data_IF_005527798211
#
_entry.id   IF_005527798211
#
_cell.length_a   1.000
_cell.length_b   1.000
_cell.length_c   1.000
_cell.angle_alpha   90.00
_cell.angle_beta   90.00
_cell.angle_gamma   90.00
#
_symmetry.space_group_name_H-M   'P 1'
#
loop_
_entity.id
_entity.type
_entity.pdbx_description
1 polymer ?
#
# COMPACT_ATOMS: atom_id res chain seq x y z
N UNK A 1 47.86 -13.48 -30.57
CA UNK A 1 46.78 -13.09 -31.02
C UNK A 1 45.97 -12.24 -30.91
N UNK A 2 45.02 -11.48 -31.61
CA UNK A 2 44.05 -10.93 -31.68
C UNK A 2 42.52 -11.81 -30.39
N UNK A 3 42.11 -11.06 -29.41
CA UNK A 3 41.04 -11.85 -29.01
C UNK A 3 39.75 -11.82 -29.95
N UNK A 4 39.44 -13.04 -30.51
CA UNK A 4 37.89 -12.91 -31.55
C UNK A 4 37.05 -11.91 -30.72
N UNK A 5 36.18 -11.10 -31.61
CA UNK A 5 35.55 -9.86 -31.09
C UNK A 5 34.57 -10.49 -30.29
N UNK A 6 33.55 -11.58 -30.17
CA UNK A 6 32.54 -12.35 -29.88
C UNK A 6 33.27 -13.67 -28.96
N UNK A 7 32.39 -13.61 -27.72
CA UNK A 7 32.69 -15.30 -27.36
C UNK A 7 32.10 -16.26 -27.94
N UNK A 8 32.63 -17.25 -28.27
CA UNK A 8 32.39 -18.29 -28.97
C UNK A 8 31.30 -18.91 -28.22
N UNK A 9 31.78 -19.00 -27.04
CA UNK A 9 30.66 -19.68 -26.29
C UNK A 9 30.05 -19.24 -24.96
N UNK A 10 29.22 -18.50 -24.41
CA UNK A 10 28.61 -18.40 -23.22
C UNK A 10 27.36 -18.70 -22.80
N UNK A 11 26.96 -18.95 -21.92
CA UNK A 11 25.40 -18.89 -21.52
C UNK A 11 24.58 -17.69 -21.31
N UNK A 12 23.40 -17.71 -21.85
CA UNK A 12 22.76 -16.56 -21.26
C UNK A 12 22.43 -16.25 -20.17
N UNK A 13 22.46 -15.15 -19.79
CA UNK A 13 22.13 -14.45 -18.33
C UNK A 13 20.54 -14.77 -18.41
N UNK A 14 19.77 -15.25 -16.74
CA UNK A 14 18.77 -15.26 -15.84
C UNK A 14 18.35 -13.93 -15.63
N UNK A 15 16.63 -14.18 -15.91
CA UNK A 15 16.31 -12.65 -15.31
C UNK A 15 16.35 -12.19 -13.64
N UNK A 16 16.99 -11.29 -13.43
CA UNK A 16 17.69 -10.82 -12.10
C UNK A 16 18.37 -11.33 -11.26
N UNK A 17 19.83 -12.24 -12.57
CA UNK A 17 20.70 -13.21 -12.03
C UNK A 17 21.90 -11.73 -11.61
N UNK A 18 23.04 -12.28 -10.68
CA UNK A 18 23.78 -11.14 -10.50
C UNK A 18 24.89 -11.38 -11.56
N UNK A 19 25.76 -9.76 -11.73
CA UNK A 19 26.43 -10.10 -12.80
C UNK A 19 27.97 -10.93 -12.20
N UNK A 20 28.22 -11.02 -11.25
CA UNK A 20 29.09 -12.15 -10.47
C UNK A 20 28.90 -12.98 -10.64
N UNK A 21 27.66 -13.71 -10.64
CA UNK A 21 27.18 -15.14 -11.09
C UNK A 21 27.09 -15.56 -12.20
N UNK A 22 26.45 -14.67 -13.32
CA UNK A 22 26.64 -15.11 -14.74
C UNK A 22 28.13 -15.14 -15.47
N UNK A 23 28.94 -14.01 -14.97
CA UNK A 23 30.45 -14.34 -15.39
C UNK A 23 31.45 -15.48 -14.68
N UNK A 24 30.97 -15.92 -13.27
CA UNK A 24 31.48 -17.23 -13.26
C UNK A 24 30.89 -18.19 -14.41
N UNK A 25 29.41 -18.15 -14.35
CA UNK A 25 29.14 -19.43 -15.40
C UNK A 25 29.92 -19.22 -16.82
N UNK A 26 30.13 -18.03 -16.79
CA UNK A 26 31.12 -18.00 -18.34
C UNK A 26 32.63 -18.18 -18.58
N UNK A 27 32.96 -18.06 -16.65
CA UNK A 27 34.41 -18.54 -16.77
C UNK A 27 34.41 -19.99 -16.84
N UNK A 28 33.53 -20.81 -16.24
CA UNK A 28 33.42 -21.84 -16.26
C UNK A 28 33.50 -22.78 -17.93
N UNK A 29 32.36 -21.78 -18.67
CA UNK A 29 32.76 -22.56 -20.22
C UNK A 29 34.21 -22.48 -20.77
N UNK A 30 35.14 -21.78 -19.75
CA UNK A 30 36.57 -21.48 -20.94
C UNK A 30 37.18 -22.77 -19.51
N UNK A 31 36.83 -23.22 -18.49
CA UNK A 31 38.13 -23.84 -17.38
C UNK A 31 38.81 -22.76 -16.86
N UNK A 32 38.39 -21.22 -16.43
CA UNK A 32 38.82 -20.18 -15.94
C UNK A 32 38.22 -20.00 -14.66
N UNK A 33 38.68 -19.26 -13.78
CA UNK A 33 38.00 -18.88 -12.73
C UNK A 33 37.49 -17.17 -12.87
N UNK A 34 36.79 -16.37 -12.75
CA UNK A 34 36.04 -15.19 -12.84
C UNK A 34 37.21 -13.89 -12.58
N UNK A 35 38.34 -14.21 -11.60
CA UNK A 35 39.57 -13.34 -11.67
C UNK A 35 40.15 -13.01 -13.41
N UNK A 36 40.59 -14.97 -13.46
CA UNK A 36 41.84 -14.78 -14.91
C UNK A 36 40.32 -14.57 -15.86
N UNK A 37 39.17 -14.56 -16.06
CA UNK A 37 38.16 -13.98 -16.84
C UNK A 37 38.63 -12.49 -16.96
N UNK A 38 38.57 -11.75 -16.19
CA UNK A 38 38.73 -10.62 -15.83
C UNK A 38 39.92 -9.93 -16.25
N UNK A 39 40.87 -10.54 -16.12
CA UNK A 39 42.20 -10.15 -16.13
C UNK A 39 42.88 -9.95 -17.27
N UNK A 40 42.36 -11.25 -18.35
CA UNK A 40 43.35 -11.67 -19.67
C UNK A 40 42.64 -11.27 -20.21
N UNK A 41 40.88 -11.75 -20.46
CA UNK A 41 40.30 -11.55 -21.46
C UNK A 41 39.35 -10.14 -21.55
N UNK A 42 39.00 -9.54 -20.57
CA UNK A 42 38.61 -8.43 -20.25
C UNK A 42 39.55 -7.03 -19.85
N UNK A 43 40.78 -7.44 -19.66
CA UNK A 43 41.60 -6.11 -19.12
C UNK A 43 41.27 -5.60 -18.14
N UNK A 44 40.40 -6.08 -17.29
CA UNK A 44 39.93 -5.47 -16.02
C UNK A 44 40.96 -6.06 -14.89
N UNK A 45 41.69 -5.39 -13.82
CA UNK A 45 42.02 -6.15 -12.53
C UNK A 45 41.07 -6.40 -11.77
N UNK A 46 41.49 -6.79 -10.88
CA UNK A 46 40.42 -7.49 -9.18
C UNK A 46 39.38 -6.41 -9.46
N UNK A 47 38.07 -6.40 -9.24
CA UNK A 47 37.23 -5.43 -9.40
C UNK A 47 36.64 -5.95 -8.06
N UNK A 48 36.44 -4.87 -6.84
CA UNK A 48 36.05 -5.17 -5.81
C UNK A 48 34.42 -5.64 -5.67
N UNK A 49 33.67 -4.96 -6.06
CA UNK A 49 32.36 -5.67 -5.61
C UNK A 49 31.88 -5.49 -7.58
N UNK A 50 31.72 -6.16 -8.61
CA UNK A 50 30.74 -6.68 -9.62
C UNK A 50 29.68 -5.87 -9.45
N UNK A 51 28.86 -6.86 -8.09
CA UNK A 51 27.22 -6.82 -8.06
C UNK A 51 26.67 -5.14 -7.78
N UNK A 52 28.12 -4.81 -6.85
CA UNK A 52 27.65 -3.27 -6.54
C UNK A 52 27.70 -1.99 -7.67
N UNK A 53 28.76 -1.64 -8.05
CA UNK A 53 28.85 -0.76 -9.04
C UNK A 53 30.06 -1.18 -10.05
N UNK A 54 29.80 -1.93 -11.28
CA UNK A 54 30.95 -2.41 -11.91
C UNK A 54 31.14 -1.09 -12.91
N UNK A 55 32.10 -1.13 -13.69
CA UNK A 55 32.60 -0.17 -13.96
C UNK A 55 32.12 -0.09 -15.44
N UNK A 56 31.95 1.23 -15.81
CA UNK A 56 31.02 0.94 -17.46
C UNK A 56 31.39 0.68 -18.58
N UNK A 57 33.36 1.00 -18.25
CA UNK A 57 34.44 0.14 -19.35
C UNK A 57 34.29 -1.41 -19.74
N UNK A 58 33.97 -1.71 -18.19
CA UNK A 58 33.54 -3.12 -18.09
C UNK A 58 32.28 -4.12 -18.57
N UNK A 59 31.31 -2.87 -18.46
CA UNK A 59 29.77 -3.37 -19.08
C UNK A 59 30.10 -3.06 -20.60
N UNK A 60 30.28 -2.06 -21.28
CA UNK A 60 30.57 -2.29 -22.58
C UNK A 60 31.32 -2.97 -23.28
N UNK A 61 32.46 -3.95 -22.63
CA UNK A 61 33.35 -4.39 -23.24
C UNK A 61 32.82 -5.68 -23.17
N UNK A 62 32.12 -6.27 -21.91
CA UNK A 62 30.81 -7.35 -21.64
C UNK A 62 29.80 -7.33 -22.55
N UNK A 63 29.23 -6.43 -23.06
CA UNK A 63 28.44 -6.28 -24.13
C UNK A 63 29.05 -6.25 -25.37
N UNK A 64 29.84 -5.70 -25.60
CA UNK A 64 30.52 -6.08 -27.00
C UNK A 64 31.24 -7.63 -27.20
N UNK A 65 31.36 -8.44 -26.06
CA UNK A 65 32.04 -9.75 -25.64
C UNK A 65 30.83 -10.87 -26.17
N UNK A 66 29.54 -10.33 -25.57
CA UNK A 66 28.74 -11.58 -25.67
C UNK A 66 27.39 -10.90 -26.71
N UNK A 67 27.20 -9.74 -27.23
CA UNK A 67 26.42 -9.23 -27.12
C UNK A 67 25.01 -8.95 -26.67
N UNK A 68 25.33 -8.91 -25.50
CA UNK A 68 24.25 -8.44 -24.86
C UNK A 68 23.81 -7.09 -24.52
N UNK A 69 22.90 -6.34 -24.35
CA UNK A 69 22.73 -4.93 -24.18
C UNK A 69 23.46 -4.55 -23.32
N UNK A 70 23.89 -3.43 -23.05
CA UNK A 70 23.88 -2.30 -22.27
C UNK A 70 23.21 -2.24 -20.68
N UNK A 71 22.55 -2.10 -21.11
CA UNK A 71 21.07 -1.24 -20.22
C UNK A 71 20.93 -2.96 -19.37
N UNK A 72 21.00 -3.95 -19.90
CA UNK A 72 20.35 -5.46 -19.64
C UNK A 72 21.52 -5.68 -18.47
N UNK A 73 22.99 -5.69 -18.90
CA UNK A 73 23.81 -6.01 -18.18
C UNK A 73 24.19 -4.85 -16.44
N UNK A 74 23.63 -3.82 -17.23
CA UNK A 74 23.59 -2.62 -15.94
C UNK A 74 22.38 -3.15 -14.58
N UNK A 75 21.80 -3.83 -15.28
CA UNK A 75 20.81 -4.29 -14.60
C UNK A 75 20.58 -5.41 -13.69
N UNK A 76 22.25 -6.30 -13.65
CA UNK A 76 23.03 -7.30 -12.99
C UNK A 76 23.85 -6.47 -11.91
N UNK A 77 23.20 -5.17 -11.49
CA UNK A 77 24.35 -5.05 -10.84
C UNK A 77 23.40 -3.72 -9.92
N UNK A 78 23.62 -3.47 -8.67
CA UNK A 78 22.82 -2.53 -7.69
C UNK A 78 22.76 -1.06 -8.22
N UNK A 79 23.87 -0.56 -8.88
CA UNK A 79 23.98 0.45 -9.52
C UNK A 79 23.09 0.31 -11.20
N UNK A 80 22.46 -0.12 -11.72
CA UNK A 80 21.06 -0.50 -12.29
C UNK A 80 20.11 -0.26 -11.51
N UNK A 81 19.79 -0.39 -10.28
CA UNK A 81 18.54 -0.09 -9.64
C UNK A 81 18.35 1.19 -9.22
N UNK A 82 19.27 1.88 -9.27
CA UNK A 82 19.02 3.35 -9.03
C UNK A 82 18.33 4.00 -9.80
N UNK A 83 17.70 4.77 -9.65
CA UNK A 83 17.28 5.38 -8.59
C UNK A 83 16.20 4.96 -8.04
N UNK A 84 15.55 4.08 -8.31
CA UNK A 84 14.14 3.12 -7.93
C UNK A 84 14.39 2.15 -6.77
N UNK A 85 15.04 1.55 -6.86
CA UNK A 85 15.35 0.83 -5.37
C UNK A 85 16.00 1.78 -4.49
N UNK A 86 17.00 2.51 -4.76
CA UNK A 86 18.39 2.80 -4.27
C UNK A 86 18.05 4.53 -4.86
N UNK A 87 18.10 5.55 -4.25
CA UNK A 87 18.13 7.28 -4.55
C UNK A 87 19.75 6.96 -4.79
N UNK A 88 20.09 6.84 -4.37
CA UNK A 88 22.35 6.81 -4.66
C UNK A 88 22.67 5.63 -3.97
N UNK A 89 23.94 5.44 -4.70
CA UNK A 89 25.61 4.79 -3.49
C UNK A 89 25.98 5.25 -3.21
N UNK A 90 25.94 6.72 -3.49
CA UNK A 90 26.60 7.66 -2.46
C UNK A 90 26.01 7.53 -1.18
N UNK A 91 26.46 6.84 0.06
CA UNK A 91 26.33 7.06 1.37
C UNK A 91 26.76 8.28 2.44
N UNK A 92 27.17 9.20 1.66
CA UNK A 92 27.11 10.73 2.09
C UNK A 92 26.12 12.00 2.14
N UNK A 93 24.81 10.87 1.25
CA UNK A 93 23.99 12.40 0.78
C UNK A 93 23.31 12.17 1.76
N UNK A 94 23.11 13.71 2.89
CA UNK A 94 22.86 14.69 3.80
C UNK A 94 20.89 13.96 3.41
N UNK A 95 20.45 13.59 4.35
CA UNK A 95 18.90 13.25 4.91
C UNK A 95 18.75 11.89 4.11
N UNK A 96 19.39 11.23 3.43
CA UNK A 96 19.23 10.20 2.75
C UNK A 96 18.14 9.08 3.47
N UNK A 97 18.20 8.80 4.81
CA UNK A 97 17.70 7.94 5.31
C UNK A 97 16.25 8.74 5.66
N UNK A 98 15.57 10.15 6.10
CA UNK A 98 14.56 10.76 6.10
C UNK A 98 13.80 10.25 4.70
N UNK A 99 14.22 11.23 3.48
CA UNK A 99 13.81 11.08 2.53
C UNK A 99 13.48 9.67 2.19
N UNK A 100 14.17 8.69 2.26
CA UNK A 100 13.85 7.68 1.29
C UNK A 100 12.45 6.62 2.59
N UNK A 101 12.93 6.58 3.75
CA UNK A 101 11.88 5.77 5.07
C UNK A 101 10.91 6.77 5.55
N UNK A 102 11.05 8.09 5.58
CA UNK A 102 10.49 8.70 6.46
C UNK A 102 9.19 9.37 6.02
N UNK A 103 9.14 9.82 4.98
CA UNK A 103 8.10 10.49 3.61
C UNK A 103 6.85 9.46 3.76
N UNK A 104 6.78 8.17 4.21
CA UNK A 104 5.30 7.52 3.78
C UNK A 104 4.55 7.70 5.64
N UNK A 105 3.72 6.31 5.36
CA UNK A 105 3.23 6.18 6.65
C UNK A 105 2.09 5.27 6.64
N UNK A 106 1.91 4.12 7.70
CA UNK A 106 1.53 2.56 7.38
C UNK A 106 1.10 2.28 8.86
N UNK A 107 1.50 2.20 9.77
CA UNK A 107 1.10 1.31 11.26
C UNK A 107 0.89 3.09 11.62
N UNK A 108 2.04 3.56 11.75
CA UNK A 108 2.07 5.05 12.68
C UNK A 108 0.94 6.01 11.63
N UNK A 109 1.02 7.08 12.47
CA UNK A 109 0.55 8.53 11.76
C UNK A 109 2.04 9.17 11.71
N UNK A 110 1.71 10.03 10.38
CA UNK A 110 3.19 11.05 10.06
C UNK A 110 3.77 11.27 11.08
N UNK A 111 2.95 12.30 12.18
CA UNK A 111 3.00 12.99 13.05
C UNK A 111 3.65 12.64 14.43
N UNK A 112 3.62 11.18 14.51
CA UNK A 112 4.48 10.30 15.46
C UNK A 112 5.43 9.76 15.17
N UNK A 113 5.74 9.80 13.46
CA UNK A 113 7.15 9.21 13.59
C UNK A 113 8.63 10.40 13.69
N UNK A 114 9.24 10.29 15.11
CA UNK A 114 10.66 10.75 15.26
C UNK A 114 11.32 10.85 13.70
N UNK A 115 11.86 11.46 13.48
CA UNK A 115 13.31 11.75 12.56
C UNK A 115 14.53 11.39 13.17
N UNK A 116 15.28 11.02 12.21
CA UNK A 116 16.54 10.57 12.88
C UNK A 116 17.57 10.65 11.54
N UNK A 117 18.69 11.20 11.86
CA UNK A 117 19.92 11.80 10.91
C UNK A 117 21.42 10.63 11.15
N UNK A 118 21.34 10.47 10.18
CA UNK A 118 22.69 9.67 9.98
C UNK A 118 23.97 10.19 8.80
N UNK A 119 24.70 10.01 9.24
CA UNK A 119 26.11 10.70 8.34
C UNK A 119 26.54 9.88 7.15
N UNK A 120 26.19 8.38 7.58
CA UNK A 120 26.19 6.98 5.97
C UNK A 120 25.55 6.19 6.15
N UNK A 121 24.82 6.47 4.84
CA UNK A 121 23.46 5.26 4.74
C UNK A 121 23.22 5.44 3.41
N UNK A 122 22.93 4.13 2.82
CA UNK A 122 22.51 3.80 1.81
C UNK A 122 21.39 2.78 1.86
N UNK A 123 19.98 2.74 1.38
CA UNK A 123 18.97 2.36 1.36
C UNK A 123 18.92 0.71 0.96
N UNK A 124 18.65 -0.20 1.86
CA UNK A 124 18.75 -2.15 1.38
C UNK A 124 20.14 -2.30 1.39
N UNK A 125 21.00 -1.70 1.34
CA UNK A 125 22.57 -2.29 1.10
C UNK A 125 22.94 -2.65 2.41
N UNK A 126 22.91 -4.07 2.87
CA UNK A 126 23.52 -4.28 3.91
C UNK A 126 25.18 -3.78 4.20
N UNK A 127 25.79 -3.82 5.66
CA UNK A 127 26.40 -3.90 6.12
C UNK A 127 27.57 -4.86 6.18
N UNK A 128 26.96 -6.05 6.02
CA UNK A 128 27.28 -7.64 5.85
C UNK A 128 27.18 -7.99 4.67
N UNK A 129 27.65 -8.69 3.98
CA UNK A 129 27.63 -9.48 2.29
C UNK A 129 26.04 -10.62 2.92
N UNK A 130 25.09 -10.88 2.13
CA UNK A 130 24.11 -11.97 2.41
C UNK A 130 24.31 -12.86 1.09
N UNK A 131 24.58 -13.83 1.53
CA UNK A 131 24.67 -15.21 0.86
C UNK A 131 23.34 -16.11 1.36
N UNK A 132 22.44 -15.73 -0.06
CA UNK A 132 21.30 -16.67 0.59
C UNK A 132 20.94 -17.62 -1.02
N UNK A 133 20.21 -18.64 -0.72
CA UNK A 133 20.00 -18.82 -2.39
C UNK A 133 18.44 -19.60 -2.33
N UNK A 134 17.56 -19.97 -3.20
CA UNK A 134 16.33 -20.75 -3.02
C UNK A 134 16.82 -22.23 -3.61
N UNK A 135 17.32 -23.19 -2.32
CA UNK A 135 17.44 -24.77 -2.80
C UNK A 135 16.80 -24.92 -4.11
N UNK A 136 15.62 -25.05 -4.08
CA UNK A 136 15.43 -25.66 -5.78
C UNK A 136 15.63 -24.99 -6.95
N UNK A 137 15.56 -23.65 -6.75
CA UNK A 137 16.64 -22.64 -7.93
C UNK A 137 18.13 -23.16 -7.93
N UNK A 138 18.66 -24.13 -7.55
CA UNK A 138 20.22 -24.25 -7.31
C UNK A 138 20.45 -25.67 -7.49
N UNK A 139 19.10 -26.47 -7.61
CA UNK A 139 18.90 -27.88 -7.42
C UNK A 139 20.00 -28.71 -8.80
N UNK A 140 19.56 -27.76 -10.09
CA UNK A 140 20.26 -28.04 -11.23
C UNK A 140 21.41 -27.82 -11.12
N UNK A 141 22.57 -28.63 -10.78
CA UNK A 141 24.32 -28.41 -10.93
C UNK A 141 24.36 -27.19 -12.17
N UNK A 142 23.80 -27.44 -12.86
CA UNK A 142 24.19 -27.37 -14.52
C UNK A 142 24.05 -25.21 -15.02
N UNK A 143 22.80 -24.81 -14.04
CA UNK A 143 21.43 -23.74 -13.85
C UNK A 143 21.88 -23.39 -12.89
N UNK A 144 22.90 -23.29 -12.24
CA UNK A 144 23.00 -22.68 -10.88
C UNK A 144 23.44 -21.11 -11.48
N UNK A 145 22.64 -20.14 -11.10
CA UNK A 145 22.42 -18.53 -10.91
C UNK A 145 21.77 -18.11 -9.85
N UNK A 146 22.09 -17.59 -9.34
CA UNK A 146 22.35 -16.60 -8.01
C UNK A 146 22.13 -15.50 -8.53
N UNK A 147 20.52 -15.19 -7.69
CA UNK A 147 19.58 -13.97 -8.15
C UNK A 147 20.72 -12.92 -7.17
N UNK A 148 20.37 -11.29 -7.83
CA UNK A 148 20.95 -10.44 -7.05
C UNK A 148 19.86 -9.76 -6.41
N UNK A 149 19.04 -10.38 -6.20
CA UNK A 149 17.65 -9.70 -5.19
C UNK A 149 18.14 -10.80 -3.78
N UNK A 150 18.38 -11.68 -4.22
CA UNK A 150 19.16 -12.39 -3.13
C UNK A 150 19.96 -11.80 -2.25
N UNK A 151 20.89 -11.07 -2.37
CA UNK A 151 22.20 -10.69 -1.92
C UNK A 151 21.43 -8.98 -1.12
N UNK A 152 19.92 -8.96 -1.55
CA UNK A 152 19.88 -7.69 -0.64
C UNK A 152 18.58 -8.36 0.39
N UNK A 153 18.51 -7.58 1.18
CA UNK A 153 17.70 -8.03 2.58
C UNK A 153 15.91 -7.60 2.27
N UNK A 154 15.69 -7.61 1.04
CA UNK A 154 14.17 -7.39 0.08
C UNK A 154 13.22 -8.55 0.35
N UNK A 155 13.88 -9.50 0.33
CA UNK A 155 12.78 -10.77 0.38
C UNK A 155 13.05 -11.86 1.88
N UNK A 156 12.13 -12.57 1.65
CA UNK A 156 12.48 -14.49 2.51
C UNK A 156 12.46 -15.85 1.74
N UNK A 157 11.67 -15.48 0.71
CA UNK A 157 11.42 -16.46 0.02
C UNK A 157 11.74 -16.30 -1.74
N UNK A 158 11.65 -17.59 -2.20
CA UNK A 158 11.92 -17.73 -3.52
C UNK A 158 10.73 -17.20 -4.18
N UNK A 159 10.20 -16.34 -5.21
CA UNK A 159 9.04 -15.92 -5.66
C UNK A 159 8.49 -17.04 -6.96
N UNK A 160 9.10 -17.95 -6.95
CA UNK A 160 9.10 -18.79 -8.29
C UNK A 160 8.47 -20.15 -7.72
N UNK A 161 9.05 -20.32 -6.08
CA UNK A 161 8.97 -21.86 -5.68
C UNK A 161 8.39 -21.27 -4.05
N UNK A 162 8.14 -20.51 -3.42
CA UNK A 162 7.68 -20.06 -2.69
C UNK A 162 7.99 -20.81 -1.20
N UNK A 163 9.37 -21.25 -1.01
CA UNK A 163 10.23 -21.41 0.25
C UNK A 163 10.98 -20.67 0.39
N UNK A 164 11.57 -20.72 1.48
CA UNK A 164 12.26 -20.14 2.34
C UNK A 164 14.07 -19.84 1.20
N UNK A 165 14.72 -18.64 1.22
CA UNK A 165 15.69 -18.57 0.93
C UNK A 165 16.81 -19.18 2.27
N UNK A 166 17.64 -19.88 1.83
CA UNK A 166 18.32 -20.65 2.12
C UNK A 166 20.19 -20.26 2.37
N UNK A 167 20.81 -19.89 3.65
CA UNK A 167 22.28 -19.67 3.64
C UNK A 167 23.30 -20.60 2.91
N UNK A 168 24.09 -19.93 2.05
CA UNK A 168 25.26 -20.78 1.52
C UNK A 168 26.40 -20.42 1.61
N UNK A 169 27.39 -21.11 2.02
CA UNK A 169 29.07 -20.59 1.57
C UNK A 169 29.26 -20.49 0.13
N UNK A 170 29.98 -20.12 -0.30
CA UNK A 170 30.92 -19.56 -1.36
C UNK A 170 31.01 -18.56 -1.77
N UNK A 171 31.94 -17.79 -2.80
CA UNK A 171 32.49 -16.65 -3.72
C UNK A 171 31.31 -16.04 -4.32
N UNK A 172 31.38 -14.44 -4.26
CA UNK A 172 30.85 -13.88 -4.85
C UNK A 172 29.96 -14.65 -6.11
N UNK A 173 28.52 -14.59 -6.50
CA UNK A 173 27.84 -15.26 -7.35
C UNK A 173 28.42 -16.71 -7.88
N UNK A 174 28.64 -17.06 -7.00
CA UNK A 174 28.85 -18.76 -7.04
C UNK A 174 28.62 -19.67 -5.80
N UNK A 175 28.09 -20.69 -5.77
CA UNK A 175 27.58 -21.26 -4.47
C UNK A 175 28.44 -22.45 -4.66
N UNK A 176 28.81 -22.77 -3.39
CA UNK A 176 29.84 -24.07 -3.28
C UNK A 176 29.22 -24.62 -2.58
N UNK A 177 28.17 -24.51 -1.74
CA UNK A 177 27.58 -25.16 -0.54
C UNK A 177 26.94 -24.74 0.02
N UNK A 178 25.82 -25.75 0.77
CA UNK A 178 24.46 -24.63 1.79
C UNK A 178 25.57 -24.60 3.31
N UNK A 179 25.23 -23.67 4.49
CA UNK A 179 25.49 -24.19 5.09
C UNK A 179 24.96 -24.86 6.10
N UNK A 180 23.72 -25.30 6.22
CA UNK A 180 23.24 -26.72 6.64
C UNK A 180 22.97 -27.29 5.94
N UNK A 181 23.55 -28.75 6.29
CA UNK A 181 23.76 -29.99 4.94
C UNK A 181 22.24 -30.45 4.91
N UNK A 182 20.67 -29.98 5.41
CA UNK A 182 19.88 -30.31 5.47
C UNK A 182 19.34 -29.50 5.20
N UNK A 183 19.45 -28.62 3.96
CA UNK A 183 18.98 -27.25 3.36
C UNK A 183 17.73 -27.99 1.99
N UNK A 184 16.99 -28.73 3.07
CA UNK A 184 15.51 -29.16 2.31
C UNK A 184 14.86 -27.69 2.42
N UNK A 185 14.18 -27.70 0.52
CA UNK A 185 12.90 -26.64 0.80
C UNK A 185 12.00 -26.34 1.74
N UNK A 186 11.79 -25.53 2.11
CA UNK A 186 11.22 -25.14 3.42
C UNK A 186 9.71 -24.63 3.02
N UNK A 187 8.63 -24.36 2.94
CA UNK A 187 7.73 -23.44 2.54
C UNK A 187 7.41 -22.51 3.23
N UNK A 188 7.58 -21.54 2.56
CA UNK A 188 7.21 -19.98 3.49
C UNK A 188 5.43 -19.63 3.81
N UNK A 189 5.52 -18.97 5.15
CA UNK A 189 3.81 -18.67 5.36
C UNK A 189 3.65 -18.26 4.10
N UNK A 190 1.72 -17.84 3.52
CA UNK A 190 1.23 -16.98 2.88
C UNK A 190 1.56 -15.44 2.64
N UNK A 191 1.87 -14.83 4.37
CA UNK A 191 2.20 -13.76 4.08
C UNK A 191 3.50 -13.12 3.61
N UNK A 192 4.10 -14.02 3.72
CA UNK A 192 5.92 -13.85 3.26
C UNK A 192 5.91 -14.34 1.60
N UNK A 193 5.00 -14.95 1.06
CA UNK A 193 5.40 -15.66 -0.50
C UNK A 193 4.78 -14.32 -0.79
N UNK A 194 3.44 -13.85 -0.46
CA UNK A 194 2.57 -12.65 -0.89
C UNK A 194 3.35 -11.41 -0.89
N UNK A 195 4.03 -11.18 -0.04
CA UNK A 195 5.28 -9.98 0.50
C UNK A 195 6.32 -10.21 -1.04
N UNK A 196 6.91 -11.29 -1.37
CA UNK A 196 8.23 -11.40 -1.52
C UNK A 196 7.53 -11.65 -2.96
N UNK A 197 6.65 -12.13 -3.26
CA UNK A 197 5.88 -11.86 -4.70
C UNK A 197 5.58 -10.71 -5.48
N UNK A 198 5.44 -9.66 -4.44
CA UNK A 198 5.14 -8.35 -4.91
C UNK A 198 6.59 -7.63 -5.30
N UNK A 199 7.34 -8.01 -4.07
CA UNK A 199 8.90 -7.21 -4.45
C UNK A 199 9.40 -8.15 -5.62
N UNK A 200 9.09 -9.33 -5.75
CA UNK A 200 9.94 -9.58 -6.91
C UNK A 200 9.24 -9.16 -8.28
N UNK A 201 7.82 -8.74 -8.23
CA UNK A 201 7.06 -8.13 -9.66
C UNK A 201 7.77 -6.88 -9.56
N UNK A 202 7.99 -6.20 -8.42
CA UNK A 202 8.35 -4.41 -8.30
C UNK A 202 9.70 -5.08 -8.91
N UNK A 203 10.74 -5.71 -8.84
CA UNK A 203 11.94 -6.03 -9.42
C UNK A 203 11.89 -6.11 -11.20
N UNK A 204 11.03 -7.00 -11.40
CA UNK A 204 11.41 -7.66 -12.85
C UNK A 204 10.23 -6.34 -14.08
N UNK A 205 8.76 -5.73 -13.01
CA UNK A 205 8.62 -4.99 -13.96
C UNK A 205 8.26 -3.88 -13.85
N UNK A 206 8.79 -3.29 -12.91
CA UNK A 206 8.79 -2.00 -12.27
C UNK A 206 7.34 -1.95 -11.96
N UNK A 207 6.22 -2.10 -11.70
CA UNK A 207 5.26 -2.28 -10.55
C UNK A 207 4.90 -3.08 -9.83
N UNK A 208 4.14 -2.61 -8.85
CA UNK A 208 3.46 -3.69 -8.12
C UNK A 208 1.42 -3.64 -8.10
N UNK A 209 1.29 -4.78 -8.01
CA UNK A 209 -0.49 -4.91 -7.76
C UNK A 209 -1.02 -4.87 -6.15
N UNK A 210 -1.03 -4.06 -5.76
CA UNK A 210 -1.89 -4.29 -4.47
C UNK A 210 -3.28 -4.20 -4.69
N UNK A 211 -4.13 -4.79 -3.43
CA UNK A 211 -5.60 -4.47 -3.89
C UNK A 211 -6.55 -3.16 -3.69
N UNK A 212 -5.59 -2.13 -3.91
CA UNK A 212 -6.71 -1.01 -4.47
C UNK A 212 -6.30 -0.40 -5.85
N UNK A 213 -4.80 -0.35 -6.00
CA UNK A 213 -4.25 -0.09 -7.18
C UNK A 213 -2.91 -0.60 -7.37
N UNK A 214 -2.56 -0.21 -9.00
CA UNK A 214 -1.07 -0.67 -9.36
C UNK A 214 -0.33 0.51 -8.66
N UNK A 215 0.83 0.32 -8.61
CA UNK A 215 2.00 1.13 -7.79
C UNK A 215 3.30 1.10 -8.38
N UNK A 216 4.07 2.00 -8.87
CA UNK A 216 5.40 1.92 -8.91
C UNK A 216 6.42 1.38 -8.03
N UNK A 217 7.73 0.50 -8.76
CA UNK A 217 8.18 0.15 -7.79
C UNK A 217 8.78 0.64 -6.42
N UNK A 218 9.04 2.06 -6.96
CA UNK A 218 9.90 2.72 -6.46
C UNK A 218 9.20 3.15 -4.77
N UNK A 219 7.80 3.04 -5.40
CA UNK A 219 6.73 3.22 -4.16
C UNK A 219 7.01 2.44 -2.75
N UNK A 220 6.97 1.27 -3.45
CA UNK A 220 6.74 -0.14 -2.81
C UNK A 220 8.24 -0.55 -1.70
N UNK A 221 9.08 0.13 -2.38
CA UNK A 221 10.71 -0.40 -1.56
C UNK A 221 10.40 0.76 -0.58
N UNK A 222 9.78 1.90 -0.68
CA UNK A 222 9.94 3.06 0.79
C UNK A 222 8.49 2.49 1.09
N UNK A 223 7.40 2.22 0.89
CA UNK A 223 6.58 1.56 1.88
C UNK A 223 6.88 0.25 2.46
N UNK A 224 7.41 -0.08 2.19
CA UNK A 224 8.09 -1.80 2.96
C UNK A 224 9.47 -1.21 3.50
N UNK A 225 10.29 -0.41 3.52
CA UNK A 225 11.16 0.59 4.27
C UNK A 225 10.98 1.37 5.66
N UNK A 226 10.05 2.24 5.32
CA UNK A 226 8.62 2.54 5.89
C UNK A 226 8.48 2.02 7.19
N UNK A 227 7.63 0.63 6.66
CA UNK A 227 6.98 -0.51 7.81
C UNK A 227 8.06 -0.82 8.32
N UNK A 228 9.43 -1.27 7.77
CA UNK A 228 10.07 -1.66 8.47
C UNK A 228 10.62 -0.88 9.77
N UNK A 229 10.86 0.56 9.52
CA UNK A 229 10.76 1.76 10.27
C UNK A 229 10.18 2.11 11.67
N UNK A 230 8.72 1.61 11.51
CA UNK A 230 7.50 2.28 12.40
C UNK A 230 7.21 0.65 12.89
N UNK A 231 7.78 -0.41 12.78
CA UNK A 231 7.87 -1.76 13.40
C UNK A 231 9.17 -1.57 14.22
N UNK A 232 10.10 -0.97 13.99
CA UNK A 232 11.22 -0.71 15.09
C UNK A 232 10.82 0.78 15.80
N UNK A 233 9.77 1.12 16.10
CA UNK A 233 9.41 2.27 16.80
C UNK A 233 9.55 1.93 18.29
N UNK A 234 9.60 1.94 19.71
CA UNK A 234 9.47 1.72 20.62
C UNK A 234 7.77 2.12 21.00
N UNK A 235 7.16 1.03 21.90
CA UNK A 235 5.86 1.05 21.98
C UNK A 235 5.48 2.80 22.77
N UNK A 236 6.28 2.97 23.57
CA UNK A 236 6.30 4.35 24.68
C UNK A 236 6.00 5.40 23.93
N UNK A 237 6.75 5.22 22.37
CA UNK A 237 6.89 6.42 21.49
C UNK A 237 5.65 6.26 20.46
N UNK A 238 4.95 5.28 20.45
CA UNK A 238 3.77 4.93 19.65
C UNK A 238 2.38 5.89 20.27
N UNK A 239 2.04 5.90 21.93
CA UNK A 239 1.20 6.58 22.18
C UNK A 239 -0.18 5.44 22.03
N UNK A 240 -0.99 6.60 21.79
CA UNK A 240 -2.76 5.71 21.52
C UNK A 240 -2.37 4.57 20.13
N UNK A 241 -1.31 4.70 19.27
CA UNK A 241 -0.92 3.36 18.15
C UNK A 241 0.23 2.56 18.30
N UNK A 242 -0.14 2.62 19.66
CA UNK A 242 0.75 1.60 20.10
C UNK A 242 0.11 -0.03 19.81
N UNK A 243 -1.05 -0.20 19.80
CA UNK A 243 -1.91 -1.51 19.63
C UNK A 243 -1.60 -2.27 18.21
N UNK A 244 -1.32 -1.28 17.52
CA UNK A 244 -1.08 -1.72 15.65
C UNK A 244 0.54 -2.75 15.80
N UNK A 245 1.07 -1.64 16.17
CA UNK A 245 2.91 -2.76 15.82
C UNK A 245 3.17 -4.03 16.54
N UNK A 246 2.36 -4.04 18.38
CA UNK A 246 2.32 -4.82 19.21
C UNK A 246 1.11 -6.23 18.48
N UNK A 247 0.27 -5.84 18.17
CA UNK A 247 -0.85 -7.30 17.56
C UNK A 247 0.34 -7.39 16.35
N UNK A 248 0.97 -6.58 15.20
CA UNK A 248 1.96 -7.26 14.29
C UNK A 248 3.12 -8.18 15.32
N UNK A 249 3.34 -7.91 15.78
CA UNK A 249 4.72 -8.50 17.13
C UNK A 249 3.75 -10.06 17.44
N UNK A 250 2.87 -9.96 18.24
CA UNK A 250 2.16 -11.08 18.55
C UNK A 250 1.83 -12.06 17.47
N UNK A 251 1.33 -11.17 15.71
CA UNK A 251 1.16 -12.47 14.98
C UNK A 251 2.01 -13.40 14.55
N UNK A 252 2.98 -12.40 14.52
CA UNK A 252 4.74 -12.88 13.87
C UNK A 252 5.45 -14.18 14.95
N UNK A 253 4.46 -13.93 16.15
CA UNK A 253 5.51 -14.76 17.51
C UNK A 253 6.76 -14.43 18.14
N UNK A 254 7.13 -12.88 17.54
CA UNK A 254 7.86 -12.73 17.65
C UNK A 254 8.56 -11.37 18.69
N UNK A 255 9.48 -11.29 19.86
CA UNK A 255 9.70 -10.72 20.80
C UNK A 255 9.64 -8.97 20.29
N UNK A 256 8.99 -7.63 20.54
CA UNK A 256 8.27 -6.65 20.22
C UNK A 256 9.66 -5.96 19.60
N UNK A 257 10.04 -5.59 18.50
CA UNK A 257 11.02 -5.41 17.96
C UNK A 257 11.93 -6.31 17.40
N UNK A 258 11.62 -7.48 17.39
CA UNK A 258 12.51 -8.31 17.31
C UNK A 258 13.68 -8.66 18.62
N UNK A 259 13.41 -8.29 19.86
CA UNK A 259 13.85 -8.26 20.71
C UNK A 259 15.16 -6.86 20.89
N UNK A 260 14.70 -5.84 20.06
CA UNK A 260 16.46 -4.76 19.71
C UNK A 260 15.73 -3.76 20.92
N UNK A 261 16.55 -3.31 21.84
CA UNK A 261 16.94 -2.23 22.90
C UNK A 261 17.01 -0.90 22.54
N UNK A 262 17.97 -1.43 21.46
CA UNK A 262 18.26 0.25 20.83
C UNK A 262 17.94 0.14 18.86
N UNK A 263 17.38 1.46 18.82
CA UNK A 263 16.88 1.19 17.31
C UNK A 263 18.38 1.69 16.40
N UNK A 264 18.51 1.01 15.67
CA UNK A 264 19.47 0.59 14.20
C UNK A 264 18.51 1.01 13.42
N UNK A 265 19.31 1.38 11.87
CA UNK A 265 19.18 0.96 10.79
C UNK A 265 19.08 -0.65 10.26
N UNK A 266 17.43 -0.47 9.55
CA UNK A 266 17.46 -1.83 9.08
C UNK A 266 18.43 -2.66 8.71
N UNK A 267 19.61 -2.22 7.73
CA UNK A 267 20.85 -2.48 6.69
C UNK A 267 21.51 -2.88 7.51
N UNK A 268 21.77 -2.44 9.15
CA UNK A 268 22.94 -2.93 10.09
C UNK A 268 22.73 -3.52 11.46
N UNK A 269 21.21 -4.22 11.04
CA UNK A 269 20.98 -5.40 11.96
C UNK A 269 21.65 -6.51 11.81
N UNK A 270 21.19 -7.53 12.90
CA UNK A 270 22.27 -8.44 12.63
C UNK A 270 21.34 -9.55 11.35
N UNK A 271 21.58 -10.09 10.89
CA UNK A 271 20.90 -10.80 10.15
C UNK A 271 19.51 -11.43 10.74
N UNK A 272 19.24 -12.75 11.97
CA UNK A 272 18.44 -12.85 12.35
C UNK A 272 17.24 -11.95 12.85
N UNK A 273 18.00 -11.04 13.23
CA UNK A 273 16.73 -9.80 13.59
C UNK A 273 16.25 -8.65 12.29
N UNK A 274 17.45 -9.09 11.17
CA UNK A 274 16.40 -8.33 10.05
C UNK A 274 15.57 -9.22 9.37
N UNK A 275 15.99 -11.03 9.52
CA UNK A 275 14.94 -11.40 9.14
C UNK A 275 13.59 -11.67 9.58
N UNK A 276 13.60 -11.60 11.22
CA UNK A 276 12.34 -11.20 12.10
C UNK A 276 11.67 -10.10 11.58
N UNK A 277 12.26 -9.20 11.55
CA UNK A 277 11.80 -7.52 10.64
C UNK A 277 10.99 -8.07 9.54
N UNK A 278 11.59 -8.30 9.01
CA UNK A 278 10.84 -8.42 7.00
C UNK A 278 9.65 -9.12 7.30
N UNK A 279 9.80 -10.66 8.69
CA UNK A 279 8.58 -11.40 8.75
C UNK A 279 6.99 -10.59 9.29
N UNK A 280 7.86 -9.88 10.37
CA UNK A 280 6.75 -8.79 10.65
C UNK A 280 6.41 -8.02 9.90
N UNK A 281 7.04 -7.30 9.04
CA UNK A 281 6.36 -6.44 7.89
C UNK A 281 5.66 -7.05 7.31
N UNK A 282 5.69 -8.59 6.66
CA UNK A 282 4.86 -9.73 5.74
C UNK A 282 3.64 -9.58 6.53
N UNK A 283 3.18 -10.07 7.72
CA UNK A 283 2.08 -10.00 8.84
C UNK A 283 1.62 -8.77 8.67
N UNK A 284 2.35 -7.47 8.81
CA UNK A 284 1.60 -6.50 9.33
C UNK A 284 0.85 -6.57 7.65
N UNK A 285 1.29 -6.29 6.57
CA UNK A 285 0.49 -6.44 5.31
C UNK A 285 -0.57 -6.98 4.94
N UNK A 286 -0.52 -8.35 5.26
CA UNK A 286 -1.37 -9.04 5.79
C UNK A 286 -2.37 -9.14 6.60
N UNK A 287 -2.34 -8.05 7.82
CA UNK A 287 -3.28 -8.40 9.00
C UNK A 287 -3.91 -6.97 8.45
N UNK A 288 -3.49 -5.94 7.49
CA UNK A 288 -4.08 -4.59 6.73
C UNK A 288 -4.80 -5.31 6.04
N UNK A 289 -4.84 -5.76 5.33
CA UNK A 289 -5.29 -6.53 3.81
C UNK A 289 -6.08 -6.96 4.39
N UNK A 290 -6.66 -8.00 4.87
CA UNK A 290 -7.66 -8.90 5.55
C UNK A 290 -8.70 -8.01 6.64
N UNK A 291 -7.90 -6.65 6.96
CA UNK A 291 -8.64 -5.74 7.69
C UNK A 291 -8.77 -5.89 9.15
N UNK A 292 -7.99 -6.87 10.09
CA UNK A 292 -7.81 -7.51 11.35
C UNK A 292 -7.23 -6.29 11.84
N UNK A 293 -6.74 -5.68 11.16
CA UNK A 293 -5.86 -3.70 11.51
C UNK A 293 -6.60 -2.94 10.90
N UNK A 294 -6.42 -1.71 11.31
CA UNK A 294 -6.83 -0.38 10.36
C UNK A 294 -6.11 0.85 10.82
N UNK A 295 -5.34 0.93 10.54
CA UNK A 295 -4.28 1.76 11.30
C UNK A 295 -4.31 2.90 10.69
N UNK A 296 -3.98 4.31 11.11
CA UNK A 296 -4.11 5.46 10.45
C UNK A 296 -2.99 5.65 9.92
N UNK A 297 -1.79 5.16 9.31
CA UNK A 297 -1.23 6.14 8.31
C UNK A 297 -1.81 5.92 6.74
N UNK A 298 -1.65 6.87 6.35
CA UNK A 298 -1.89 7.64 5.26
C UNK A 298 -1.70 6.61 4.19
N UNK A 299 -1.00 5.66 3.96
CA UNK A 299 -0.63 4.52 2.83
C UNK A 299 -1.05 3.44 3.15
N UNK A 300 -1.40 3.19 4.31
CA UNK A 300 -2.27 1.63 4.76
C UNK A 300 -3.64 1.54 3.82
N UNK A 301 -3.57 2.51 3.20
CA UNK A 301 -5.18 1.99 2.68
C UNK A 301 -4.76 1.76 1.06
N UNK A 302 -3.47 1.38 1.03
CA UNK A 302 -3.01 0.67 -0.67
C UNK A 302 -2.89 -0.63 -0.12
N UNK A 303 -3.59 -1.08 0.79
CA UNK A 303 -3.31 -2.66 1.34
C UNK A 303 -4.73 -2.63 1.23
N UNK A 304 -5.68 -1.84 1.21
CA UNK A 304 -7.07 -2.45 1.35
C UNK A 304 -7.60 -2.32 -0.27
N UNK A 305 -8.41 -3.19 -0.02
CA UNK A 305 -9.56 -3.85 -1.35
C UNK A 305 -10.10 -2.06 -1.84
N UNK A 306 -10.11 -2.03 -2.79
CA UNK A 306 -10.73 -0.82 -3.47
C UNK A 306 -11.70 -0.90 -2.73
N UNK A 307 -12.43 0.16 -2.15
CA UNK A 307 -14.33 0.03 -2.13
C UNK A 307 -14.71 0.09 -3.24
N UNK A 308 -15.70 -1.14 -3.48
CA UNK A 308 -16.60 -1.12 -4.15
C UNK A 308 -17.89 -0.01 -4.62
N UNK A 309 -17.00 1.31 -4.55
CA UNK A 309 -17.55 2.60 -5.67
C UNK A 309 -17.43 1.62 -6.93
N UNK A 310 -18.85 1.26 -6.95
CA UNK A 310 -19.86 1.11 -8.66
C UNK A 310 -18.95 1.86 -9.62
N UNK A 311 -18.52 1.34 -10.78
CA UNK A 311 -17.87 1.73 -11.49
C UNK A 311 -19.49 3.26 -11.84
N UNK A 312 -18.88 4.45 -11.82
CA UNK A 312 -19.34 5.35 -11.98
C UNK A 312 -18.69 6.43 -13.60
N UNK A 313 -19.31 5.70 -14.59
CA UNK A 313 -19.64 6.76 -15.82
C UNK A 313 -19.14 8.09 -14.99
N UNK A 314 -18.25 8.76 -15.21
CA UNK A 314 -18.16 10.08 -15.22
C UNK A 314 -19.44 11.43 -15.15
N UNK A 315 -20.10 10.75 -15.61
CA UNK A 315 -21.29 11.27 -14.65
C UNK A 315 -21.47 11.71 -13.33
N UNK A 316 -21.53 12.55 -12.36
CA UNK A 316 -21.98 13.01 -10.92
C UNK A 316 -22.66 12.04 -10.77
N UNK A 317 -22.05 10.82 -10.08
CA UNK A 317 -22.88 9.99 -8.98
C UNK A 317 -23.18 11.07 -7.82
N UNK A 318 -24.45 11.47 -8.24
CA UNK A 318 -25.20 11.98 -6.66
C UNK A 318 -25.43 10.52 -5.94
N UNK A 319 -25.00 10.34 -4.54
CA UNK A 319 -25.14 9.54 -3.38
C UNK A 319 -26.47 8.89 -3.59
N UNK A 320 -26.96 7.88 -3.61
CA UNK A 320 -28.47 7.61 -3.37
C UNK A 320 -28.94 8.40 -2.38
N UNK A 321 -30.05 9.36 -2.67
CA UNK A 321 -30.71 10.35 -2.02
C UNK A 321 -31.59 8.65 -1.47
N UNK A 322 -31.59 8.77 -0.15
CA UNK A 322 -33.25 8.26 0.24
C UNK A 322 -34.51 8.67 -0.70
N UNK A 323 -34.97 7.34 -1.36
CA UNK A 323 -36.01 7.45 -2.34
C UNK A 323 -36.96 8.85 -2.43
N UNK A 324 -36.41 9.09 -2.95
CA UNK A 324 -36.71 11.39 -2.92
C UNK A 324 -38.53 10.52 -2.70
N UNK A 325 -38.47 10.96 -1.46
CA UNK A 325 -39.94 10.82 -0.83
C UNK A 325 -41.10 12.22 -1.55
N UNK A 326 -41.49 11.53 -2.08
CA UNK A 326 -41.92 12.68 -3.27
C UNK A 326 -42.82 13.92 -2.04
N UNK A 327 -42.65 14.27 -1.38
CA UNK A 327 -42.83 15.46 -0.27
C UNK A 327 -44.35 15.85 -1.01
N UNK A 328 -44.30 15.89 -2.25
CA UNK A 328 -45.71 16.09 -2.88
C UNK A 328 -46.64 14.91 -3.07
N UNK A 329 -46.36 13.95 -3.51
CA UNK A 329 -46.96 12.39 -3.40
C UNK A 329 -47.18 12.21 -1.78
N UNK A 330 -47.02 12.36 -0.93
CA UNK A 330 -46.86 12.11 0.49
C UNK A 330 -48.23 13.22 0.82
N UNK A 331 -47.72 14.49 0.10
CA UNK A 331 -48.38 15.70 0.90
C UNK A 331 -49.96 15.74 0.16
N UNK A 332 -50.20 15.12 -0.90
CA UNK A 332 -51.05 15.03 -1.42
C UNK A 332 -52.00 13.37 -0.38
N UNK A 333 -51.13 12.67 -0.41
CA UNK A 333 -51.93 11.29 0.16
C UNK A 333 -52.50 11.83 1.44
N UNK A 334 -51.48 12.71 2.07
CA UNK A 334 -51.62 13.04 3.72
C UNK A 334 -53.21 13.92 3.46
N UNK A 335 -53.54 15.09 2.37
CA UNK A 335 -54.18 15.32 2.37
C UNK A 335 -55.64 14.50 1.55
N UNK A 336 -55.56 13.74 1.03
CA UNK A 336 -56.62 13.08 0.85
C UNK A 336 -56.96 11.99 1.84
N UNK A 337 -55.75 11.48 2.70
CA UNK A 337 -56.63 10.58 4.18
C UNK A 337 -57.38 12.25 5.31
N UNK A 338 -56.79 12.95 5.06
CA UNK A 338 -57.34 14.09 6.09
C UNK A 338 -58.42 14.88 5.40
N UNK A 339 -59.29 14.52 3.87
CA UNK A 339 -60.20 15.14 3.84
C UNK A 339 -61.44 13.46 4.15
N UNK A 340 -60.84 12.15 4.03
CA UNK A 340 -61.55 11.29 4.31
C UNK A 340 -62.08 11.19 5.67
N UNK A 341 -61.05 11.78 6.31
CA UNK A 341 -60.91 11.57 7.99
C UNK A 341 -61.83 12.54 8.32
N UNK A 342 -61.86 13.69 7.74
CA UNK A 342 -62.73 14.69 7.67
C UNK A 342 -64.24 14.78 7.17
N UNK A 343 -64.93 13.88 6.80
CA UNK A 343 -66.08 13.93 6.75
C UNK A 343 -66.67 12.87 8.39
N UNK A 344 -66.06 12.31 8.53
CA UNK A 344 -66.22 11.81 9.82
C UNK A 344 -66.21 12.41 10.91
N UNK A 345 -64.72 13.59 11.31
CA UNK A 345 -64.53 13.82 12.21
C UNK A 345 -64.37 15.61 12.05
N UNK A 346 -64.99 16.31 12.92
CA UNK A 346 -65.51 17.24 13.26
C UNK A 346 -63.86 17.97 13.38
N UNK A 347 -63.10 17.58 14.70
CA UNK A 347 -61.69 18.35 15.03
C UNK A 347 -60.96 18.47 13.32
N UNK A 348 -61.03 17.29 12.28
CA UNK A 348 -60.25 17.61 11.28
C UNK A 348 -60.59 18.16 10.26
N UNK A 349 -61.98 17.91 10.51
CA UNK A 349 -62.23 19.02 9.03
C UNK A 349 -62.01 20.21 9.60
N UNK A 350 -62.31 20.79 10.87
CA UNK A 350 -62.36 22.23 11.39
C UNK A 350 -60.61 22.44 11.29
N UNK A 351 -60.07 21.18 11.00
CA UNK A 351 -58.51 21.51 11.20
C UNK A 351 -57.72 22.02 9.72
N UNK A 352 -58.45 21.47 8.26
CA UNK A 352 -58.51 21.15 7.11
C UNK A 352 -59.53 22.72 6.87
N UNK A 353 -59.96 22.83 7.51
CA UNK A 353 -60.96 24.53 6.78
C UNK A 353 -60.00 25.79 7.25
N UNK A 354 -59.50 25.60 8.47
CA UNK A 354 -58.21 26.56 9.17
C UNK A 354 -57.17 26.98 8.01
N UNK A 355 -56.69 25.65 7.64
CA UNK A 355 -55.83 25.40 6.25
C UNK A 355 -55.58 25.89 5.29
N UNK A 356 -57.05 25.66 5.04
CA UNK A 356 -57.43 25.55 3.55
C UNK A 356 -57.89 27.19 3.30
N UNK A 357 -58.72 28.10 4.43
CA UNK A 357 -58.81 29.15 4.61
C UNK A 357 -57.73 30.44 4.95
N UNK A 358 -56.19 29.58 5.01
CA UNK A 358 -55.38 30.26 5.08
C UNK A 358 -55.11 31.82 4.25
N UNK A 359 -55.10 32.60 4.31
CA UNK A 359 -55.05 33.90 3.62
C UNK A 359 -56.34 34.55 2.77
N UNK A 360 -57.24 33.81 3.37
CA UNK A 360 -58.79 34.29 2.38
C UNK A 360 -59.72 34.95 3.84
N UNK A 361 -59.93 35.95 3.82
CA UNK A 361 -60.43 36.46 5.43
C UNK A 361 -61.61 37.14 4.29
N UNK A 362 -62.22 37.45 3.62
CA UNK A 362 -63.65 37.65 3.17
C UNK A 362 -65.01 36.96 3.47
N UNK A 363 -66.30 36.79 3.96
CA UNK A 363 -67.02 36.31 4.27
C UNK A 363 -67.51 35.12 2.82
N UNK A 364 -67.20 36.07 2.00
CA UNK A 364 -68.01 35.32 0.57
C UNK A 364 -66.64 34.48 0.26
N UNK A 365 -65.38 34.65 0.36
CA UNK A 365 -64.61 33.66 0.00
C UNK A 365 -64.48 32.28 1.15
N UNK A 366 -65.19 32.50 1.84
CA UNK A 366 -65.15 31.58 3.28
C UNK A 366 -66.64 30.72 3.08
N UNK A 367 -67.16 31.62 2.47
CA UNK A 367 -68.64 30.37 1.81
C UNK A 367 -68.44 29.73 1.10
N UNK A 368 -67.89 29.89 0.10
CA UNK A 368 -67.39 29.30 -1.17
C UNK A 368 -66.50 28.11 -0.80
N UNK A 369 -65.72 28.42 0.00
CA UNK A 369 -64.63 27.18 0.96
C UNK A 369 -65.63 26.24 1.04
N UNK A 370 -66.41 26.68 2.26
CA UNK A 370 -67.57 26.00 2.73
C UNK A 370 -68.53 25.26 1.83
N UNK A 371 -68.47 25.81 0.70
CA UNK A 371 -69.81 24.65 -0.33
C UNK A 371 -68.44 23.73 -0.98
N UNK A 372 -67.41 23.98 -1.02
CA UNK A 372 -66.72 23.03 -2.00
C UNK A 372 -66.34 21.76 -0.72
N UNK A 373 -66.24 22.18 0.81
CA UNK A 373 -65.88 21.05 1.29
C UNK A 373 -67.27 20.51 1.58
N UNK A 374 -68.47 20.78 1.48
CA UNK A 374 -69.94 19.76 1.31
C UNK A 374 -69.81 18.98 -0.12
N UNK A 375 -69.22 19.90 -0.96
CA UNK A 375 -69.10 18.95 -2.05
C UNK A 375 -68.34 17.94 -2.03
N UNK A 376 -67.16 18.03 -1.21
CA UNK A 376 -65.87 17.10 -0.84
C UNK A 376 -66.78 15.90 -0.21
N UNK A 377 -68.28 16.12 0.40
CA UNK A 377 -68.64 15.05 1.14
C UNK A 377 -68.42 15.48 3.09
N UNK A 378 -67.54 16.65 3.54
CA UNK A 378 -67.62 16.84 4.42
C UNK A 378 -69.12 17.20 5.29
N UNK A 379 -69.68 17.15 6.26
CA UNK A 379 -70.60 17.20 6.38
C UNK A 379 -70.82 18.79 7.11
N UNK A 380 -71.78 19.29 6.82
CA UNK A 380 -71.98 20.98 6.61
C UNK A 380 -71.91 21.49 8.43
N UNK A 381 -72.65 20.81 9.27
CA UNK A 381 -72.36 20.66 10.64
C UNK A 381 -71.39 21.02 11.32
N UNK A 382 -70.16 20.37 10.48
CA UNK A 382 -68.93 20.73 11.31
C UNK A 382 -68.33 21.79 11.17
N UNK A 383 -68.71 22.58 10.32
CA UNK A 383 -68.18 23.59 9.66
C UNK A 383 -69.02 25.06 9.87
N UNK A 384 -70.21 24.89 10.44
CA UNK A 384 -71.27 25.68 10.34
C UNK A 384 -71.05 26.86 11.24
N UNK A 385 -70.35 26.73 12.73
CA UNK A 385 -70.04 27.95 13.36
C UNK A 385 -68.86 28.12 13.34
N UNK A 386 -67.61 27.63 12.91
CA UNK A 386 -66.39 27.80 12.95
C UNK A 386 -65.63 28.87 11.99
N UNK A 387 -65.19 29.85 12.97
CA UNK A 387 -64.28 31.18 12.49
C UNK A 387 -62.67 30.72 12.82
N UNK A 388 -61.77 30.46 11.89
CA UNK A 388 -60.60 30.24 12.37
C UNK A 388 -60.23 31.32 13.00
N UNK A 389 -59.75 30.94 14.55
CA UNK A 389 -58.74 31.83 15.34
C UNK A 389 -57.37 32.42 14.61
N UNK A 390 -57.12 33.60 14.88
CA UNK A 390 -55.80 33.63 13.95
C UNK A 390 -54.59 32.92 14.49
N UNK A 391 -53.92 31.82 13.98
CA UNK A 391 -52.66 31.37 14.12
C UNK A 391 -51.31 32.01 14.49
N UNK A 392 -50.97 31.62 15.68
CA UNK A 392 -49.56 31.85 16.53
C UNK A 392 -48.10 32.52 15.67
N UNK A 393 -48.24 32.79 14.17
CA UNK A 393 -47.42 33.32 13.50
C UNK A 393 -47.42 34.65 13.51
N UNK A 394 -48.14 34.91 14.21
CA UNK A 394 -47.80 36.62 13.98
C UNK A 394 -47.02 37.32 15.26
N UNK A 395 -46.75 36.56 16.12
CA UNK A 395 -45.30 36.81 17.08
C UNK A 395 -43.96 37.33 16.26
N UNK A 396 -43.84 38.50 15.85
CA UNK A 396 -42.02 38.64 15.49
C UNK A 396 -41.34 38.79 16.57
N UNK A 397 -40.45 37.55 16.75
CA UNK A 397 -39.25 37.17 17.62
C UNK A 397 -38.41 39.05 17.77
N UNK A 398 -38.87 40.14 17.58
CA UNK A 398 -38.26 41.54 17.67
C UNK A 398 -39.20 42.56 18.72
N UNK A 399 -40.16 41.97 19.83
CA UNK A 399 -40.55 43.04 20.45
C UNK A 399 -40.20 43.07 21.47
N UNK A 400 -38.92 43.83 21.96
CA UNK A 400 -39.03 44.74 23.12
C UNK A 400 -38.60 43.26 24.45
N UNK A 401 -36.66 42.98 24.42
CA UNK A 401 -36.38 43.15 25.36
C UNK A 401 -35.70 44.80 25.75
N UNK A 402 -36.30 45.31 26.04
CA UNK A 402 -35.63 46.56 26.54
C UNK A 402 -36.40 46.86 27.96
N UNK A 403 -35.88 46.81 29.13
CA UNK A 403 -35.94 47.95 30.45
C UNK A 403 -37.03 47.37 31.46
N UNK A 404 -36.89 47.45 32.76
CA UNK A 404 -37.17 47.33 33.22
C UNK A 404 -38.50 46.19 33.92
N UNK A 405 -38.15 45.64 34.98
CA UNK A 405 -38.09 45.37 36.33
C UNK A 405 -37.06 43.99 36.52
#
# INVERSE_FOLDING_TARGET
MKPAPRWPLHPAPKEGEALSSWLNRVALCYHMEEPDLLEHDLGHGQVDDLDTAPPLSLLALLSQRSGIELDRLRCMSFAGWVPWLLDSLDDQIPDALETYAFQLSVLLPRLRRKTRSITSWRAWLPSQPINRACPLCLSDPENQAVLLAWKLPLMLSCPLHGCWLESYWGVPGRFLGWENADAEPRTASDAIAAMDQRTWQALTTGHVELPRRRIHAGLWFRLLRTLLDELNTPLSACGTCAGYPRQVWEGCGHPLRAGQSLWRPYETLNPIVRLQMLEAAATAISLIEVRDISPPGEQAKLFWSEPQTGFTSGLPTKAPKPEPINHWQRAVQAIDEAIIEARHNPETARSLFALASYGRRDPASLERLRATFVKEGIPPEFLSHYLPDAPFACLKQNDGLSDKF
#
